data_IF_084580891050
#
_entry.id   IF_084580891050
#
_cell.length_a   1.000
_cell.length_b   1.000
_cell.length_c   1.000
_cell.angle_alpha   90.00
_cell.angle_beta   90.00
_cell.angle_gamma   90.00
#
_symmetry.space_group_name_H-M   'P 1'
#
loop_
_entity.id
_entity.type
_entity.pdbx_description
1 polymer ?
#
# COMPACT_ATOMS: atom_id res chain seq x y z
N UNK A 1 -20.48 -28.13 -49.80
CA UNK A 1 -19.86 -29.33 -49.41
C UNK A 1 -18.73 -30.03 -49.80
N UNK A 2 -18.07 -29.34 -50.76
CA UNK A 2 -16.34 -30.00 -50.89
C UNK A 2 -15.28 -29.42 -50.44
N UNK A 3 -15.82 -28.55 -49.33
CA UNK A 3 -14.43 -27.73 -48.22
C UNK A 3 -14.92 -28.82 -47.35
N UNK A 4 -15.60 -29.71 -46.68
CA UNK A 4 -16.18 -30.55 -45.82
C UNK A 4 -15.08 -31.32 -45.97
N UNK A 5 -15.08 -32.21 -47.17
CA UNK A 5 -14.30 -33.69 -47.95
C UNK A 5 -13.29 -33.44 -47.90
N UNK A 6 -12.67 -32.30 -48.08
CA UNK A 6 -11.20 -31.90 -48.14
C UNK A 6 -10.51 -31.51 -47.04
N UNK A 7 -11.49 -31.42 -46.00
CA UNK A 7 -11.13 -31.05 -44.39
C UNK A 7 -10.86 -32.41 -43.82
N UNK A 8 -11.74 -33.41 -43.84
CA UNK A 8 -11.53 -34.44 -43.92
C UNK A 8 -11.01 -35.83 -43.88
N UNK A 9 -10.71 -35.25 -45.90
CA UNK A 9 -9.39 -36.08 -46.41
C UNK A 9 -7.72 -35.19 -45.75
N UNK A 10 -7.91 -34.29 -45.25
CA UNK A 10 -6.69 -33.63 -44.73
C UNK A 10 -6.42 -34.51 -43.31
N UNK A 11 -7.59 -34.91 -42.44
CA UNK A 11 -7.65 -34.81 -41.52
C UNK A 11 -7.24 -37.11 -41.47
N UNK A 12 -7.40 -37.30 -42.32
CA UNK A 12 -7.28 -38.91 -42.79
C UNK A 12 -5.52 -38.89 -43.54
N UNK A 13 -4.52 -37.99 -43.70
CA UNK A 13 -3.78 -38.13 -43.89
C UNK A 13 -2.67 -38.45 -42.84
N UNK A 14 -1.43 -39.53 -43.70
CA UNK A 14 -0.79 -40.23 -42.67
C UNK A 14 0.28 -39.57 -42.27
N UNK A 15 0.25 -38.04 -42.37
CA UNK A 15 1.04 -36.85 -41.65
C UNK A 15 0.24 -36.51 -40.66
N UNK A 16 -1.15 -36.05 -40.94
CA UNK A 16 -1.39 -36.08 -39.61
C UNK A 16 -1.44 -36.64 -38.56
N UNK A 17 -1.54 -38.11 -39.16
CA UNK A 17 -1.36 -39.00 -38.14
C UNK A 17 0.04 -38.86 -36.96
N UNK A 18 0.99 -38.99 -37.62
CA UNK A 18 2.41 -39.03 -37.26
C UNK A 18 2.54 -37.40 -36.78
N UNK A 19 2.06 -36.57 -36.84
CA UNK A 19 2.11 -35.29 -36.00
C UNK A 19 1.32 -35.39 -34.84
N UNK A 20 0.09 -35.96 -35.00
CA UNK A 20 -1.04 -35.99 -33.60
C UNK A 20 -0.15 -37.22 -32.34
N UNK A 21 0.67 -37.98 -32.92
CA UNK A 21 1.42 -38.95 -32.34
C UNK A 21 2.22 -38.45 -31.63
N UNK A 22 3.50 -37.52 -32.47
CA UNK A 22 4.24 -37.15 -31.74
C UNK A 22 4.05 -35.90 -31.03
N UNK A 23 2.85 -35.28 -31.17
CA UNK A 23 2.23 -34.19 -29.90
C UNK A 23 1.76 -35.08 -28.51
N UNK A 24 0.64 -36.43 -28.55
CA UNK A 24 0.55 -36.71 -28.15
C UNK A 24 1.75 -37.20 -27.09
N UNK A 25 2.94 -38.17 -27.51
CA UNK A 25 3.91 -38.32 -26.60
C UNK A 25 4.38 -37.62 -26.12
N UNK A 26 4.56 -36.18 -26.64
CA UNK A 26 5.58 -35.37 -25.94
C UNK A 26 4.34 -34.36 -24.84
N UNK A 27 3.01 -34.82 -24.47
CA UNK A 27 1.96 -34.26 -23.36
C UNK A 27 2.45 -35.57 -22.44
N UNK A 28 2.13 -36.35 -23.03
CA UNK A 28 2.26 -37.90 -22.06
C UNK A 28 3.62 -37.69 -21.54
N UNK A 29 4.74 -37.38 -22.23
CA UNK A 29 5.55 -37.34 -21.99
C UNK A 29 6.14 -36.08 -20.44
N UNK A 30 5.68 -35.04 -20.37
CA UNK A 30 5.57 -34.18 -19.38
C UNK A 30 5.36 -34.74 -18.04
N UNK A 31 6.25 -34.36 -17.53
CA UNK A 31 6.47 -34.90 -15.76
C UNK A 31 5.56 -34.31 -15.10
N UNK A 32 4.69 -33.33 -15.45
CA UNK A 32 3.47 -32.48 -14.55
C UNK A 32 2.53 -33.08 -14.96
N UNK A 33 2.09 -33.60 -16.20
CA UNK A 33 1.08 -34.32 -16.93
C UNK A 33 1.36 -36.10 -16.21
N UNK A 34 2.55 -36.27 -16.56
CA UNK A 34 2.47 -37.68 -15.81
C UNK A 34 2.20 -37.63 -14.51
N UNK A 35 2.91 -37.27 -13.45
CA UNK A 35 2.07 -37.03 -12.13
C UNK A 35 0.88 -36.70 -12.21
N UNK A 36 0.03 -36.01 -12.61
CA UNK A 36 -1.60 -35.76 -12.91
C UNK A 36 -2.31 -36.70 -13.08
N UNK A 37 -1.69 -37.59 -14.42
CA UNK A 37 -2.61 -38.96 -14.47
C UNK A 37 -2.59 -39.86 -13.62
N UNK A 38 -1.52 -40.01 -13.08
CA UNK A 38 -0.91 -40.93 -12.21
C UNK A 38 -1.49 -40.96 -11.05
N UNK A 39 -1.90 -39.42 -10.59
CA UNK A 39 -2.74 -38.86 -9.69
C UNK A 39 -3.94 -39.32 -9.11
N UNK A 40 -4.71 -38.97 -10.89
CA UNK A 40 -5.84 -39.27 -11.04
C UNK A 40 -6.23 -40.73 -11.80
N UNK A 41 -5.55 -41.58 -11.45
CA UNK A 41 -5.74 -42.79 -12.21
C UNK A 41 -7.04 -43.73 -12.53
N UNK A 42 -7.75 -43.49 -11.48
CA UNK A 42 -8.77 -44.10 -11.18
C UNK A 42 -9.95 -43.33 -12.02
N UNK A 43 -9.75 -42.41 -12.48
CA UNK A 43 -11.09 -40.95 -12.85
C UNK A 43 -10.35 -40.80 -14.64
N UNK A 44 -9.22 -41.02 -14.87
CA UNK A 44 -9.10 -40.80 -16.72
C UNK A 44 -8.75 -42.26 -17.45
N UNK A 45 -9.63 -42.49 -18.02
CA UNK A 45 -9.63 -43.78 -18.95
C UNK A 45 -9.30 -43.14 -20.41
N UNK A 46 -9.22 -43.84 -20.84
CA UNK A 46 -8.65 -43.45 -22.51
C UNK A 46 -9.47 -42.39 -23.13
N UNK A 47 -10.64 -42.37 -22.94
CA UNK A 47 -12.02 -41.58 -23.78
C UNK A 47 -11.78 -40.29 -23.03
N UNK A 48 -11.21 -40.19 -21.67
CA UNK A 48 -11.59 -38.62 -20.86
C UNK A 48 -9.92 -38.19 -21.20
N UNK A 49 -8.84 -39.09 -21.45
CA UNK A 49 -7.85 -38.39 -21.82
C UNK A 49 -7.49 -37.73 -23.70
N UNK A 50 -8.50 -38.83 -24.47
CA UNK A 50 -8.44 -38.27 -25.54
C UNK A 50 -9.26 -37.02 -25.74
N UNK A 51 -10.39 -36.80 -25.26
CA UNK A 51 -11.17 -35.60 -25.17
C UNK A 51 -10.30 -34.18 -24.41
N UNK A 52 -9.01 -34.65 -23.43
CA UNK A 52 -8.46 -34.02 -22.98
C UNK A 52 -6.88 -33.44 -23.76
N UNK A 53 -6.80 -33.66 -24.19
CA UNK A 53 -5.61 -33.74 -24.91
C UNK A 53 -5.40 -32.22 -25.45
N UNK A 54 -6.53 -31.74 -26.23
CA UNK A 54 -6.37 -30.08 -27.01
C UNK A 54 -6.20 -29.38 -25.39
N UNK A 55 -6.20 -29.45 -23.83
CA UNK A 55 -6.28 -28.63 -22.78
C UNK A 55 -5.09 -29.45 -22.45
N UNK A 56 -4.52 -30.35 -22.30
CA UNK A 56 -3.20 -30.67 -21.74
C UNK A 56 -1.90 -30.28 -22.46
N UNK A 57 -2.18 -30.25 -24.09
CA UNK A 57 -1.35 -29.63 -25.04
C UNK A 57 -1.45 -27.57 -24.71
N UNK A 58 -2.19 -27.19 -24.49
CA UNK A 58 -2.59 -25.79 -23.93
C UNK A 58 -1.78 -25.72 -22.64
N UNK A 59 -1.96 -26.73 -21.46
CA UNK A 59 -1.08 -26.61 -20.30
C UNK A 59 0.60 -26.78 -20.48
N UNK A 60 0.94 -27.81 -21.24
CA UNK A 60 2.61 -27.90 -21.78
C UNK A 60 2.99 -26.95 -22.45
N UNK A 61 2.25 -25.97 -23.03
CA UNK A 61 3.02 -24.47 -23.62
C UNK A 61 2.84 -23.46 -22.97
N UNK A 62 1.64 -23.31 -22.07
CA UNK A 62 1.38 -22.08 -21.22
C UNK A 62 2.12 -22.67 -20.15
N UNK A 63 3.04 -23.56 -19.50
CA UNK A 63 3.34 -23.50 -18.20
C UNK A 63 5.07 -23.09 -18.71
N UNK A 64 5.44 -22.37 -18.07
CA UNK A 64 7.23 -21.46 -18.30
C UNK A 64 7.78 -22.04 -17.23
N UNK A 65 7.83 -22.80 -16.95
CA UNK A 65 8.64 -23.08 -14.95
C UNK A 65 8.62 -21.86 -14.40
N UNK A 66 7.50 -21.44 -13.60
CA UNK A 66 7.19 -20.93 -12.45
C UNK A 66 8.57 -20.89 -11.41
N UNK A 67 9.09 -22.09 -11.39
CA UNK A 67 10.31 -22.58 -10.15
C UNK A 67 11.50 -21.50 -10.03
N UNK A 68 12.04 -20.43 -11.36
CA UNK A 68 12.75 -19.81 -11.69
C UNK A 68 12.76 -18.36 -12.19
N UNK A 69 11.37 -18.19 -11.46
CA UNK A 69 10.72 -16.55 -12.10
C UNK A 69 11.48 -16.02 -10.88
N UNK A 70 11.70 -15.05 -11.36
CA UNK A 70 13.03 -13.60 -10.55
C UNK A 70 11.39 -12.81 -9.88
N UNK A 71 10.81 -12.17 -10.90
CA UNK A 71 9.41 -11.38 -10.16
C UNK A 71 8.63 -11.41 -11.40
N UNK A 72 7.49 -10.85 -10.80
CA UNK A 72 6.53 -10.58 -11.97
C UNK A 72 6.46 -10.00 -13.11
N UNK A 73 7.89 -8.80 -13.06
CA UNK A 73 7.72 -8.45 -14.45
C UNK A 73 8.57 -8.81 -15.26
N UNK A 74 8.80 -10.29 -15.38
CA UNK A 74 9.84 -11.76 -16.09
C UNK A 74 8.71 -12.45 -16.09
N UNK A 75 7.60 -12.39 -15.92
CA UNK A 75 6.26 -13.35 -15.71
C UNK A 75 6.53 -14.01 -17.51
N UNK A 76 6.74 -15.46 -17.67
CA UNK A 76 6.66 -15.71 -18.67
C UNK A 76 5.19 -16.33 -19.15
N UNK A 77 4.38 -16.49 -18.21
CA UNK A 77 3.28 -16.59 -18.18
C UNK A 77 2.32 -16.39 -19.35
N UNK A 78 1.44 -16.56 -19.97
CA UNK A 78 0.51 -15.83 -21.21
C UNK A 78 -0.88 -15.08 -20.12
N UNK A 79 -0.94 -15.29 -18.89
CA UNK A 79 -1.60 -14.27 -17.95
C UNK A 79 -0.71 -13.95 -16.43
N UNK A 80 -0.15 -13.12 -16.80
CA UNK A 80 1.24 -12.49 -15.46
C UNK A 80 0.51 -12.64 -14.23
N UNK A 81 1.70 -13.21 -13.74
CA UNK A 81 1.45 -13.53 -12.55
C UNK A 81 0.20 -15.12 -12.13
N UNK A 82 -0.07 -15.17 -12.88
CA UNK A 82 -0.92 -16.76 -12.90
C UNK A 82 -0.50 -18.21 -13.53
N UNK A 83 -0.50 -19.40 -12.62
CA UNK A 83 0.06 -20.66 -12.99
C UNK A 83 -1.18 -21.58 -13.65
N UNK A 84 -1.01 -21.82 -14.61
CA UNK A 84 -1.67 -23.06 -15.57
C UNK A 84 -1.91 -24.22 -14.04
N UNK A 85 -3.03 -25.07 -13.72
CA UNK A 85 -2.85 -26.02 -12.73
C UNK A 85 -4.15 -26.98 -13.77
N UNK A 86 -3.67 -28.30 -13.44
CA UNK A 86 -4.85 -29.46 -14.66
C UNK A 86 -5.53 -29.48 -12.72
N UNK A 87 -6.72 -30.11 -13.20
CA UNK A 87 -8.20 -30.26 -12.67
C UNK A 87 -8.77 -31.37 -13.49
N UNK A 88 -9.68 -31.81 -12.31
CA UNK A 88 -10.60 -32.97 -13.20
C UNK A 88 -12.34 -32.31 -12.82
N UNK A 89 -12.67 -31.38 -13.71
CA UNK A 89 -13.91 -31.41 -14.30
C UNK A 89 -14.92 -32.14 -14.66
N UNK A 90 -15.93 -32.67 -14.29
CA UNK A 90 -17.32 -33.03 -14.90
C UNK A 90 -16.51 -34.09 -16.14
N UNK A 91 -16.23 -35.34 -15.38
CA UNK A 91 -15.19 -36.46 -16.14
C UNK A 91 -14.24 -35.49 -17.73
N UNK A 92 -13.68 -35.00 -17.58
CA UNK A 92 -12.52 -34.13 -18.17
C UNK A 92 -11.33 -33.59 -17.51
N UNK A 93 -10.14 -33.39 -18.39
CA UNK A 93 -9.47 -32.57 -17.60
C UNK A 93 -9.45 -31.60 -18.26
N UNK A 94 -9.40 -30.23 -17.61
CA UNK A 94 -9.42 -28.79 -17.62
C UNK A 94 -8.56 -27.98 -17.00
N UNK A 95 -7.88 -26.94 -17.42
CA UNK A 95 -6.77 -25.92 -16.39
C UNK A 95 -7.81 -24.78 -15.93
N UNK A 96 -7.07 -24.79 -14.68
CA UNK A 96 -7.37 -23.65 -13.56
C UNK A 96 -6.08 -22.63 -13.59
N UNK A 97 -6.32 -21.26 -13.79
CA UNK A 97 -5.71 -20.03 -13.83
C UNK A 97 -5.48 -20.06 -11.99
N UNK A 98 -4.33 -20.14 -11.37
CA UNK A 98 -4.18 -19.87 -9.99
C UNK A 98 -3.24 -19.00 -10.21
N UNK A 99 -3.43 -17.20 -8.85
CA UNK A 99 -2.43 -16.93 -8.89
C UNK A 99 -1.16 -17.39 -7.77
N UNK A 100 -0.18 -17.16 -8.67
CA UNK A 100 1.00 -17.44 -8.32
C UNK A 100 1.73 -17.06 -6.61
N UNK A 101 2.50 -17.46 -6.24
CA UNK A 101 2.75 -17.12 -5.05
C UNK A 101 3.27 -15.41 -4.47
N UNK A 102 3.65 -14.66 -5.85
CA UNK A 102 4.22 -13.82 -5.95
C UNK A 102 3.64 -12.69 -6.13
N UNK A 103 2.48 -13.09 -7.53
CA UNK A 103 1.04 -12.33 -7.56
C UNK A 103 0.62 -12.10 -6.46
N UNK A 104 -0.16 -13.20 -5.34
CA UNK A 104 -0.73 -13.19 -4.61
C UNK A 104 0.17 -11.98 -3.42
N UNK A 105 1.33 -11.95 -3.35
CA UNK A 105 2.45 -10.84 -2.29
C UNK A 105 2.02 -9.56 -2.96
N UNK A 106 2.45 -9.37 -4.70
CA UNK A 106 2.19 -8.43 -4.98
C UNK A 106 0.76 -7.62 -5.08
N UNK A 107 -0.17 -8.29 -5.07
CA UNK A 107 -1.52 -8.18 -4.61
C UNK A 107 -1.63 -7.56 -3.44
N UNK A 108 -1.43 -8.20 -2.49
CA UNK A 108 -1.43 -7.45 -0.82
C UNK A 108 -1.02 -6.11 -0.66
N UNK A 109 0.95 -6.33 -1.35
CA UNK A 109 1.27 -4.88 -1.48
C UNK A 109 0.72 -4.03 -2.13
N UNK A 110 0.13 -4.02 -3.06
CA UNK A 110 -0.93 -2.81 -4.07
C UNK A 110 -2.47 -2.44 -2.54
N UNK A 111 -2.56 -3.69 -2.00
CA UNK A 111 -3.60 -3.15 -1.15
C UNK A 111 -3.64 -2.81 -0.31
N UNK A 112 -2.00 -2.88 0.58
CA UNK A 112 -1.81 -2.10 1.50
C UNK A 112 -1.20 -0.82 1.10
N UNK A 113 -0.67 -0.30 0.42
CA UNK A 113 -0.23 0.84 -0.51
C UNK A 113 -1.58 2.00 -0.54
N UNK A 114 -2.42 1.29 -1.08
CA UNK A 114 -3.65 2.12 -1.42
C UNK A 114 -4.37 2.86 -0.13
N UNK A 115 -3.95 2.12 1.03
CA UNK A 115 -4.77 2.38 2.12
C UNK A 115 -3.73 3.70 2.87
N UNK A 116 -2.68 3.75 2.20
CA UNK A 116 -1.69 5.15 2.79
C UNK A 116 -1.99 6.10 1.70
N UNK A 117 -3.31 7.41 2.09
CA UNK A 117 -2.74 8.24 0.73
C UNK A 117 -1.58 9.11 1.26
N UNK A 118 -1.40 10.14 0.65
CA UNK A 118 0.24 11.21 0.53
C UNK A 118 0.18 12.22 -0.22
N UNK A 119 0.04 13.42 0.25
CA UNK A 119 0.45 14.71 -0.41
C UNK A 119 1.83 15.15 -0.19
N UNK A 120 2.32 14.97 -1.36
CA UNK A 120 4.04 16.24 -1.31
C UNK A 120 4.73 15.24 -0.09
N UNK A 121 4.80 13.67 -0.17
CA UNK A 121 5.30 13.10 0.62
C UNK A 121 6.79 12.12 0.02
N UNK A 122 7.70 12.09 0.57
CA UNK A 122 8.89 11.77 -0.11
C UNK A 122 9.12 10.04 -0.15
N UNK A 123 8.89 9.25 -1.32
CA UNK A 123 9.32 7.86 -1.51
C UNK A 123 9.81 6.65 -0.45
N UNK A 124 10.71 7.81 0.27
CA UNK A 124 11.56 7.19 1.30
C UNK A 124 11.06 7.09 2.51
N UNK A 125 10.41 7.90 2.97
CA UNK A 125 9.03 7.71 4.02
C UNK A 125 8.30 6.93 3.86
N UNK A 126 7.75 6.79 2.80
CA UNK A 126 6.27 6.06 2.31
C UNK A 126 7.18 4.97 2.19
N UNK A 127 8.23 3.95 2.41
CA UNK A 127 8.57 2.92 2.61
C UNK A 127 9.67 2.41 3.81
N UNK A 128 9.19 3.49 4.76
CA UNK A 128 9.61 3.49 6.18
C UNK A 128 9.21 2.26 6.71
N UNK A 129 9.72 1.73 7.43
CA UNK A 129 9.33 0.93 8.32
C UNK A 129 9.99 0.71 10.22
N UNK A 130 9.23 -0.19 10.71
CA UNK A 130 9.79 0.04 12.28
C UNK A 130 10.63 -0.95 12.66
N UNK A 131 11.28 -1.78 11.72
CA UNK A 131 12.33 -2.47 11.83
C UNK A 131 13.60 -1.64 11.58
N UNK A 132 13.28 -0.71 10.37
CA UNK A 132 14.56 0.08 10.27
C UNK A 132 14.40 1.25 11.03
N UNK A 133 13.90 1.88 11.81
CA UNK A 133 13.76 2.49 12.60
C UNK A 133 15.02 2.48 13.65
N UNK A 134 15.73 3.25 13.41
CA UNK A 134 17.07 3.39 14.75
C UNK A 134 16.57 3.68 16.11
N UNK A 135 16.95 2.97 16.73
CA UNK A 135 16.09 2.96 18.33
C UNK A 135 17.08 3.62 19.43
N UNK A 136 18.60 4.20 18.87
CA UNK A 136 19.41 4.33 20.07
C UNK A 136 19.62 5.57 20.64
N UNK A 137 18.89 6.16 21.28
CA UNK A 137 17.97 7.04 22.32
C UNK A 137 16.77 7.00 23.10
N UNK A 138 16.96 7.45 24.39
CA UNK A 138 15.89 7.51 25.07
C UNK A 138 14.34 7.80 24.31
N UNK A 139 14.44 8.85 23.70
CA UNK A 139 13.67 9.33 22.99
C UNK A 139 12.90 8.78 21.79
N UNK A 140 13.92 8.27 20.94
CA UNK A 140 13.84 7.09 19.84
C UNK A 140 13.11 6.27 20.26
N UNK A 141 13.18 5.27 21.81
CA UNK A 141 12.84 4.36 21.62
C UNK A 141 11.33 4.57 22.63
N UNK A 142 11.05 5.63 23.38
CA UNK A 142 9.86 6.03 23.82
C UNK A 142 8.50 6.26 22.51
N UNK A 143 9.45 7.26 21.90
CA UNK A 143 8.52 7.18 20.22
C UNK A 143 8.14 6.18 19.13
N UNK A 144 8.86 4.75 19.41
CA UNK A 144 8.80 3.49 18.59
C UNK A 144 7.74 3.10 19.82
N UNK A 145 8.02 2.86 21.04
CA UNK A 145 7.14 2.00 21.78
C UNK A 145 5.75 2.94 21.73
N UNK A 146 5.50 4.32 21.63
CA UNK A 146 4.22 4.37 21.37
C UNK A 146 3.61 4.60 20.09
N UNK A 147 4.15 4.07 19.17
CA UNK A 147 4.05 3.91 17.79
C UNK A 147 3.43 2.47 18.04
N UNK A 148 4.24 1.50 18.24
CA UNK A 148 3.98 0.15 18.20
C UNK A 148 2.66 -0.46 19.36
N UNK A 149 2.10 0.63 20.43
CA UNK A 149 1.34 0.37 21.29
C UNK A 149 -0.15 1.12 20.80
N UNK A 150 -0.18 2.44 19.37
CA UNK A 150 -1.06 2.71 19.06
C UNK A 150 -1.43 2.01 18.18
N UNK A 151 -0.38 1.51 17.20
CA UNK A 151 -0.91 0.23 15.76
C UNK A 151 -1.10 -0.83 16.38
N UNK A 152 -0.95 -1.83 17.60
CA UNK A 152 -1.64 -2.52 18.39
C UNK A 152 -2.79 -2.47 18.97
N UNK A 153 -2.91 -1.28 19.60
CA UNK A 153 -4.38 -0.95 20.02
C UNK A 153 -5.32 -0.40 18.63
N UNK A 154 -4.78 -0.03 18.03
CA UNK A 154 -5.72 0.91 17.40
C UNK A 154 -7.56 0.42 17.10
N UNK A 155 -7.92 -1.20 16.80
CA UNK A 155 -9.09 -1.79 16.72
C UNK A 155 -9.73 -1.73 18.33
N UNK A 156 -9.17 -1.54 19.04
CA UNK A 156 -9.19 -2.58 20.70
C UNK A 156 -9.64 -1.36 21.50
N UNK A 157 -8.96 -0.36 21.43
CA UNK A 157 -9.14 1.33 22.04
C UNK A 157 -9.94 2.23 21.39
N UNK A 158 -11.07 2.65 22.27
CA UNK A 158 -12.03 3.56 21.86
C UNK A 158 -11.51 4.90 21.32
N UNK A 159 -10.33 5.52 22.22
CA UNK A 159 -9.59 6.62 22.17
C UNK A 159 -8.09 6.47 22.68
N UNK A 160 -7.60 6.61 21.28
CA UNK A 160 -6.10 6.79 20.99
C UNK A 160 -5.57 8.64 20.78
N UNK A 161 -4.84 8.76 21.53
CA UNK A 161 -3.84 10.49 21.33
C UNK A 161 -3.02 9.74 20.32
N UNK A 162 -2.78 10.63 18.83
CA UNK A 162 -1.44 10.52 18.05
C UNK A 162 -0.21 11.01 18.89
N UNK A 163 0.66 10.71 18.15
CA UNK A 163 1.89 11.91 18.91
C UNK A 163 2.27 12.66 18.11
N UNK A 164 2.98 14.05 18.91
CA UNK A 164 3.41 15.31 18.73
C UNK A 164 5.41 14.83 18.56
N UNK A 165 5.44 14.32 17.42
CA UNK A 165 7.11 14.51 16.99
C UNK A 165 7.69 15.53 16.75
N UNK A 166 8.70 15.84 17.76
CA UNK A 166 9.79 17.15 17.59
C UNK A 166 11.02 16.72 17.81
N UNK A 167 11.78 17.79 17.87
CA UNK A 167 13.17 17.97 17.24
C UNK A 167 13.77 18.59 15.97
N UNK A 168 15.34 18.15 16.14
CA UNK A 168 16.42 18.88 15.18
C UNK A 168 15.69 18.22 13.62
N UNK A 169 16.42 19.06 12.30
CA UNK A 169 16.21 18.76 11.21
C UNK A 169 17.19 17.26 11.33
N UNK A 170 16.41 16.71 10.16
CA UNK A 170 17.42 15.22 10.01
C UNK A 170 16.80 14.34 10.91
N UNK A 171 16.55 14.29 12.25
CA UNK A 171 16.21 13.27 13.50
C UNK A 171 15.65 11.97 12.96
N UNK A 172 14.58 11.81 11.57
CA UNK A 172 13.44 11.09 11.55
C UNK A 172 12.37 10.98 12.15
N UNK A 173 11.87 12.12 12.22
CA UNK A 173 10.32 12.23 12.16
C UNK A 173 9.44 12.37 11.51
N UNK A 174 9.93 12.47 10.30
CA UNK A 174 9.02 12.26 8.85
C UNK A 174 8.78 10.51 8.99
N UNK A 175 10.25 9.84 8.93
CA UNK A 175 10.66 8.84 8.80
C UNK A 175 9.78 7.80 9.92
N UNK A 176 9.18 8.12 11.05
CA UNK A 176 8.59 7.21 12.15
C UNK A 176 7.05 7.55 11.59
N UNK A 177 6.80 9.02 10.95
CA UNK A 177 5.45 9.17 10.64
C UNK A 177 4.89 7.60 8.99
N UNK A 178 6.04 7.85 7.90
CA UNK A 178 5.90 7.19 7.48
C UNK A 178 5.70 5.45 8.10
N UNK A 179 6.57 4.80 8.62
CA UNK A 179 6.61 3.66 9.39
C UNK A 179 5.69 3.35 10.17
N UNK A 180 4.50 4.19 10.72
CA UNK A 180 3.65 3.84 11.52
C UNK A 180 2.34 4.02 10.62
N UNK A 181 2.40 5.03 9.53
CA UNK A 181 1.20 4.31 8.66
C UNK A 181 1.22 3.08 7.95
N UNK A 182 2.75 2.75 7.36
CA UNK A 182 2.70 1.06 6.81
C UNK A 182 2.56 0.48 7.84
N UNK A 183 2.43 -0.10 9.22
CA UNK A 183 2.12 -0.45 10.14
C UNK A 183 0.48 -0.59 10.35
N UNK A 184 -0.08 0.64 10.01
CA UNK A 184 -1.43 1.09 10.28
C UNK A 184 -2.17 0.03 9.34
N UNK A 185 -1.28 0.15 7.49
CA UNK A 185 -1.87 -0.33 6.55
C UNK A 185 -1.87 -1.85 6.74
N UNK A 186 -0.77 -2.47 7.58
CA UNK A 186 -0.55 -3.70 7.59
C UNK A 186 -1.73 -4.08 8.25
N UNK A 187 -2.51 -3.96 9.35
CA UNK A 187 -2.90 -3.82 10.17
C UNK A 187 -4.52 -3.80 9.45
N UNK A 188 -4.77 -3.13 8.22
CA UNK A 188 -5.80 -2.61 7.48
C UNK A 188 -6.45 -1.04 7.60
N UNK A 189 -5.95 -0.02 8.66
CA UNK A 189 -5.88 0.87 8.75
C UNK A 189 -5.41 2.14 7.62
N UNK A 190 -6.90 2.87 6.68
CA UNK A 190 -6.16 4.06 6.10
C UNK A 190 -5.81 5.56 7.00
N UNK A 191 -4.69 5.79 6.15
CA UNK A 191 -3.75 6.64 6.41
C UNK A 191 -3.67 7.94 5.82
N UNK A 192 -3.61 8.76 6.25
CA UNK A 192 -3.40 10.45 4.94
C UNK A 192 -2.05 11.22 6.09
N UNK A 193 -0.83 10.89 4.88
CA UNK A 193 0.17 11.90 5.49
C UNK A 193 0.36 12.74 5.18
N UNK A 194 0.26 14.04 5.11
CA UNK A 194 0.63 15.41 4.58
C UNK A 194 1.44 16.29 4.83
N UNK A 195 2.49 16.29 3.91
CA UNK A 195 3.44 17.80 4.21
C UNK A 195 3.29 18.69 3.95
N UNK A 196 2.75 19.58 5.17
CA UNK A 196 1.75 20.47 5.75
C UNK A 196 1.91 21.90 4.62
N UNK A 197 3.45 21.74 4.73
CA UNK A 197 4.19 23.54 4.02
C UNK A 197 3.95 23.39 2.52
N UNK A 198 3.98 22.68 2.06
CA UNK A 198 3.32 22.26 0.36
C UNK A 198 1.89 22.50 0.43
N UNK A 199 0.87 21.11 1.50
CA UNK A 199 -0.62 21.27 1.46
C UNK A 199 -1.26 23.06 1.45
N UNK A 200 -0.61 23.92 2.60
CA UNK A 200 -0.90 25.00 2.42
C UNK A 200 -0.48 26.06 1.38
N UNK A 201 0.65 25.75 0.44
CA UNK A 201 0.63 26.37 -0.70
C UNK A 201 0.26 25.99 -1.33
N UNK A 202 -0.58 24.60 -2.15
CA UNK A 202 -1.25 24.15 -2.46
C UNK A 202 -2.76 25.06 -2.69
N UNK A 203 -3.02 24.84 -0.97
CA UNK A 203 -4.68 25.55 -0.90
C UNK A 203 -4.92 27.22 -1.19
N UNK A 204 -3.54 27.95 -0.74
CA UNK A 204 -3.55 29.39 -1.65
C UNK A 204 -3.59 29.23 -2.69
N UNK A 205 -2.83 28.76 -3.94
CA UNK A 205 -3.48 28.43 -4.96
C UNK A 205 -4.67 28.03 -5.77
N UNK A 206 -5.34 27.22 -4.76
CA UNK A 206 -6.76 26.91 -4.94
C UNK A 206 -7.70 27.63 -4.50
N UNK A 207 -7.46 29.08 -4.24
CA UNK A 207 -9.01 30.02 -3.62
C UNK A 207 -10.13 30.03 -4.47
N UNK A 208 -9.83 29.78 -5.48
CA UNK A 208 -10.25 30.24 -6.61
C UNK A 208 -11.28 28.95 -7.14
N UNK A 209 -10.88 27.89 -6.86
CA UNK A 209 -11.13 26.88 -6.91
C UNK A 209 -12.35 26.04 -6.41
N UNK A 210 -13.66 25.04 -6.28
CA UNK A 210 -14.13 24.91 -5.50
C UNK A 210 -13.69 23.28 -5.14
N UNK A 211 -12.49 23.14 -5.33
CA UNK A 211 -11.93 21.66 -4.93
C UNK A 211 -11.57 21.34 -3.53
N UNK A 212 -11.35 23.10 -2.85
CA UNK A 212 -10.43 23.20 -1.66
C UNK A 212 -11.02 22.34 -0.07
N UNK A 213 -12.96 22.80 -0.60
CA UNK A 213 -13.41 21.98 0.48
C UNK A 213 -13.34 20.77 0.35
N UNK A 214 -13.29 19.85 -1.08
CA UNK A 214 -13.26 18.73 -1.17
C UNK A 214 -12.10 17.61 -0.61
N UNK A 215 -10.94 18.66 -0.81
CA UNK A 215 -9.83 18.05 -0.18
C UNK A 215 -9.60 18.11 1.13
N UNK A 216 -10.19 19.63 1.74
CA UNK A 216 -10.59 19.81 3.69
C UNK A 216 -11.11 18.79 4.20
N UNK A 217 -12.30 18.40 3.33
CA UNK A 217 -12.95 17.04 4.12
C UNK A 217 -12.82 15.94 3.90
N UNK A 218 -11.55 15.45 2.95
CA UNK A 218 -11.11 14.18 2.97
C UNK A 218 -9.97 14.06 3.63
N UNK A 219 -9.06 15.23 3.91
CA UNK A 219 -8.18 14.99 5.37
C UNK A 219 -8.22 15.35 6.74
N UNK A 220 -9.68 16.10 6.96
CA UNK A 220 -10.25 16.01 7.91
C UNK A 220 -11.43 14.55 8.75
N UNK A 221 -11.68 14.39 7.89
CA UNK A 221 -12.54 12.52 7.77
C UNK A 221 -11.27 11.73 8.21
N UNK A 222 -10.45 11.96 7.79
CA UNK A 222 -9.82 10.03 7.25
C UNK A 222 -9.61 9.87 8.99
N UNK A 223 -9.29 7.84 8.76
CA UNK A 223 -9.32 7.68 10.16
C UNK A 223 -8.03 7.93 10.59
N UNK A 224 -7.14 7.95 9.86
CA UNK A 224 -5.49 8.36 11.21
C UNK A 224 -5.25 9.25 9.58
N UNK A 225 -4.83 10.64 10.49
CA UNK A 225 -3.87 12.02 9.98
C UNK A 225 -2.67 12.29 10.57
N UNK A 226 -1.84 12.46 9.50
CA UNK A 226 -0.70 12.91 9.77
C UNK A 226 0.06 13.98 9.26
N UNK A 227 0.42 15.26 9.96
CA UNK A 227 0.78 16.79 9.52
C UNK A 227 1.97 16.67 9.92
N UNK A 228 2.88 16.58 8.31
CA UNK A 228 4.19 16.50 8.67
C UNK A 228 4.90 17.93 8.80
N UNK A 229 5.85 18.03 9.16
CA UNK A 229 6.79 19.35 9.47
C UNK A 229 5.77 20.61 9.49
N UNK A 230 4.74 20.71 10.71
CA UNK A 230 3.85 21.72 10.96
C UNK A 230 5.42 22.72 11.71
N UNK A 231 4.80 24.46 11.24
CA UNK A 231 5.63 25.30 11.35
C UNK A 231 6.77 25.58 10.93
N UNK A 232 7.15 24.63 9.33
CA UNK A 232 8.15 25.38 8.65
C UNK A 232 7.53 26.52 7.53
N UNK A 233 6.18 26.54 7.74
CA UNK A 233 5.41 27.53 6.56
C UNK A 233 5.60 28.58 7.29
N UNK A 234 5.18 29.75 6.60
CA UNK A 234 4.66 31.01 6.94
C UNK A 234 3.64 31.32 7.16
N UNK A 235 3.47 31.52 8.72
CA UNK A 235 1.76 31.77 9.56
C UNK A 235 1.66 32.27 8.89
N UNK A 236 0.20 32.35 8.59
CA UNK A 236 -0.69 33.61 8.39
C UNK A 236 -1.80 32.85 8.38
N UNK A 237 -2.41 34.30 9.25
CA UNK A 237 -4.15 34.11 9.91
C UNK A 237 -5.28 33.31 8.80
N UNK A 238 -4.64 32.76 8.49
CA UNK A 238 -5.87 32.63 7.12
C UNK A 238 -5.68 30.91 7.32
N UNK A 239 -3.93 30.53 6.71
CA UNK A 239 -3.58 29.14 7.45
C UNK A 239 -3.78 28.72 8.64
N UNK A 240 -4.11 29.68 9.62
CA UNK A 240 -4.06 28.91 10.99
C UNK A 240 -5.32 28.91 11.18
N UNK A 241 -6.55 29.84 10.92
CA UNK A 241 -7.82 29.91 11.21
C UNK A 241 -8.73 29.25 10.18
N UNK A 242 -8.42 29.54 8.60
CA UNK A 242 -9.28 29.14 7.84
C UNK A 242 -8.72 27.07 7.18
N UNK A 243 -7.72 27.43 7.65
CA UNK A 243 -7.11 25.34 7.27
C UNK A 243 -7.30 24.40 8.56
N UNK A 244 -6.26 24.86 8.63
CA UNK A 244 -5.45 24.52 10.65
C UNK A 244 -6.75 23.76 11.51
N UNK A 245 -7.46 25.09 11.62
CA UNK A 245 -8.28 25.08 12.65
C UNK A 245 -9.92 24.50 12.43
N UNK A 246 -10.31 24.43 11.48
CA UNK A 246 -11.54 23.50 11.04
C UNK A 246 -11.33 22.02 10.76
N UNK A 247 -9.87 21.36 10.57
CA UNK A 247 -9.23 20.31 10.66
C UNK A 247 -9.38 19.79 12.30
N UNK A 248 -8.51 20.50 12.91
CA UNK A 248 -8.41 20.38 14.39
C UNK A 248 -9.47 20.07 15.15
N UNK A 249 -10.52 21.20 15.21
CA UNK A 249 -11.98 20.87 15.52
C UNK A 249 -12.68 20.14 14.98
N UNK A 250 -12.99 19.68 14.09
CA UNK A 250 -13.36 18.58 13.60
C UNK A 250 -13.12 16.94 14.09
N UNK A 251 -11.83 16.90 13.93
CA UNK A 251 -10.77 15.79 14.66
C UNK A 251 -10.69 15.89 16.13
N UNK A 252 -10.80 16.55 16.66
CA UNK A 252 -10.94 17.05 18.18
C UNK A 252 -12.15 16.50 18.67
N UNK A 253 -13.45 16.82 18.36
CA UNK A 253 -14.68 16.20 18.20
C UNK A 253 -15.27 14.54 17.95
N UNK A 254 -14.43 14.43 17.16
CA UNK A 254 -14.72 12.95 16.41
C UNK A 254 -14.03 12.69 17.07
N UNK A 255 -12.44 12.88 17.69
CA UNK A 255 -11.96 11.79 18.45
C UNK A 255 -10.71 11.21 17.85
N UNK A 256 -10.34 11.51 16.13
CA UNK A 256 -9.63 10.89 15.25
C UNK A 256 -7.97 11.42 15.92
N UNK A 257 -7.69 10.13 15.25
CA UNK A 257 -5.86 10.04 15.93
C UNK A 257 -5.37 11.30 14.87
N UNK A 258 -4.42 11.75 15.47
CA UNK A 258 -3.92 12.84 14.30
C UNK A 258 -2.40 13.18 14.96
N UNK A 259 -1.47 12.90 14.43
CA UNK A 259 0.02 13.12 14.17
C UNK A 259 0.47 14.08 13.43
N UNK A 260 2.02 14.65 14.28
CA UNK A 260 2.64 15.66 14.09
C UNK A 260 3.77 15.61 13.64
N UNK A 261 4.66 16.38 12.84
CA UNK A 261 5.86 16.52 13.00
C UNK A 261 6.32 17.76 13.15
N UNK A 262 7.37 18.43 13.58
CA UNK A 262 7.62 19.82 13.85
C UNK A 262 9.12 19.78 14.30
N UNK A 263 9.97 20.63 13.89
CA UNK A 263 11.18 21.32 14.44
C UNK A 263 10.93 22.12 16.18
N UNK A 264 9.71 22.50 16.30
CA UNK A 264 9.47 23.14 17.10
C UNK A 264 8.36 22.27 18.49
N UNK A 265 9.18 22.72 19.72
CA UNK A 265 8.06 22.03 20.96
C UNK A 265 7.10 22.79 21.04
N UNK A 266 5.65 22.48 21.98
CA UNK A 266 4.47 23.09 22.16
C UNK A 266 4.70 24.80 22.46
N UNK A 267 5.98 24.99 22.76
CA UNK A 267 5.77 26.21 23.22
C UNK A 267 6.26 27.35 22.75
N UNK A 268 7.20 26.62 21.52
CA UNK A 268 8.00 26.86 20.27
C UNK A 268 7.11 27.49 19.36
N UNK A 269 6.25 26.70 19.22
CA UNK A 269 5.01 26.38 18.07
C UNK A 269 4.33 27.25 18.34
N UNK A 270 3.39 27.25 19.86
CA UNK A 270 2.29 27.82 20.26
C UNK A 270 2.85 29.54 19.86
N UNK A 271 4.13 30.10 20.46
CA UNK A 271 4.70 31.64 20.34
C UNK A 271 4.76 31.94 18.79
N UNK A 272 5.35 30.69 17.80
CA UNK A 272 5.55 30.53 16.29
C UNK A 272 3.82 31.04 15.43
N UNK A 273 2.82 30.34 15.91
CA UNK A 273 1.52 30.67 15.63
C UNK A 273 0.59 32.07 16.28
N UNK A 274 1.42 32.50 17.22
CA UNK A 274 0.57 33.67 17.77
C UNK A 274 1.12 34.92 16.64
N UNK A 275 2.04 34.73 16.29
CA UNK A 275 2.30 35.84 15.28
C UNK A 275 2.31 35.58 14.12
N UNK A 276 1.33 36.69 13.43
CA UNK A 276 1.30 36.61 11.74
C UNK A 276 2.75 37.80 11.10
N UNK A 277 2.61 37.17 9.97
CA UNK A 277 3.55 38.47 9.02
C UNK A 277 3.20 39.04 8.69
N UNK A 278 2.11 39.93 9.42
CA UNK A 278 1.74 41.44 9.28
C UNK A 278 1.57 42.26 10.75
N UNK A 279 2.60 40.80 11.52
CA UNK A 279 3.12 41.86 13.12
C UNK A 279 1.86 41.95 14.12
N UNK A 280 1.11 41.38 13.66
CA UNK A 280 -0.09 40.98 14.92
C UNK A 280 0.14 39.87 15.45
N UNK A 281 -0.15 40.26 17.09
CA UNK A 281 -0.19 39.17 17.95
C UNK A 281 -1.38 38.71 18.28
N UNK A 282 -1.82 37.40 18.01
CA UNK A 282 -3.22 36.83 18.26
C UNK A 282 -2.74 36.02 18.74
N UNK A 283 -2.42 35.91 20.20
CA UNK A 283 -2.37 34.71 21.48
C UNK A 283 -3.45 33.89 21.37
N UNK A 284 -4.28 34.53 21.82
CA UNK A 284 -5.83 33.43 22.03
C UNK A 284 -6.09 32.65 20.83
N UNK A 285 -5.94 32.97 19.85
CA UNK A 285 -5.86 32.03 18.35
C UNK A 285 -5.06 30.85 18.13
N UNK A 286 -3.79 31.34 18.75
CA UNK A 286 -2.81 30.44 18.68
C UNK A 286 -2.84 29.37 19.78
N UNK A 287 -3.45 29.96 21.30
CA UNK A 287 -3.69 29.32 22.05
C UNK A 287 -4.50 27.93 21.89
N UNK A 288 -5.89 28.57 21.11
CA UNK A 288 -6.87 27.43 20.45
C UNK A 288 -6.59 26.61 19.72
N UNK A 289 -5.87 26.35 18.81
CA UNK A 289 -4.80 25.82 18.43
C UNK A 289 -4.07 24.65 18.97
N UNK A 290 -3.23 25.32 19.74
CA UNK A 290 -2.22 24.50 20.54
C UNK A 290 -3.08 23.76 21.43
N UNK A 291 -4.00 24.32 21.88
CA UNK A 291 -5.30 23.26 22.75
C UNK A 291 -5.60 22.03 22.39
N UNK A 292 -6.28 22.00 21.09
CA UNK A 292 -6.46 20.83 20.36
C UNK A 292 -5.32 20.16 19.97
N UNK A 293 -4.21 20.39 19.64
CA UNK A 293 -3.29 19.36 19.45
C UNK A 293 -2.30 18.75 20.75
N UNK A 294 -2.69 19.63 21.76
CA UNK A 294 -2.10 19.10 22.77
C UNK A 294 -3.35 17.84 23.27
N UNK A 295 -4.25 18.17 23.02
CA UNK A 295 -5.34 17.21 23.12
C UNK A 295 -5.40 15.89 22.48
N UNK A 296 -4.81 16.21 21.12
CA UNK A 296 -4.94 14.82 20.30
C UNK A 296 -3.75 13.95 19.95
N UNK A 297 -2.99 14.79 20.86
CA UNK A 297 -1.68 14.11 20.56
C UNK A 297 -0.85 14.39 22.54
N UNK A 298 0.33 13.33 22.24
CA UNK A 298 1.48 13.16 23.27
C UNK A 298 3.04 13.82 23.10
N UNK A 299 3.19 14.46 23.36
CA UNK A 299 4.51 14.62 23.19
C UNK A 299 6.02 14.25 22.97
N UNK A 300 6.76 14.02 21.76
CA UNK A 300 7.73 13.09 22.04
C UNK A 300 8.93 13.59 21.67
N UNK A 301 9.59 14.26 22.52
CA UNK A 301 11.32 14.38 21.71
C UNK A 301 11.91 13.58 20.87
N UNK A 302 12.36 13.58 19.66
CA UNK A 302 13.25 12.83 19.07
C UNK A 302 14.93 13.61 18.64
N UNK A 303 15.43 13.03 19.56
CA UNK A 303 16.99 13.34 19.30
C UNK A 303 17.92 12.64 18.64
N UNK A 304 18.87 12.98 18.39
CA UNK A 304 20.35 12.13 17.20
C UNK A 304 20.75 13.07 16.36
N UNK A 305 21.91 12.13 15.36
CA UNK A 305 22.17 13.43 14.66
C UNK A 305 21.25 13.33 12.72
N UNK A 306 21.71 14.14 13.01
CA UNK A 306 21.29 14.18 11.03
C UNK A 306 21.67 13.19 10.21
N UNK A 307 19.87 12.82 9.94
CA UNK A 307 20.39 10.90 9.27
C UNK A 307 20.57 11.63 7.43
N UNK A 308 19.76 12.82 7.05
CA UNK A 308 20.37 13.16 5.85
C UNK A 308 21.70 13.17 5.05
N UNK A 309 23.00 12.91 5.52
CA UNK A 309 24.16 13.54 5.47
C UNK A 309 24.68 12.48 5.77
N UNK A 310 24.39 11.03 5.35
CA UNK A 310 24.49 9.58 5.15
C UNK A 310 24.54 8.86 3.82
#
# INVERSE_FOLDING_TARGET
MKRIQDSLKRLSSPDFHKRYQAVRKDILGNPDVSDFLEKHRDEVDSEVLDKSLGKLYEYITQSKGCQGCPDLSHCRNMMQGYEPVLVMRKGSIDIEYRRCQRKIIFDEQRKTEKLIQSIYVPKEVLKASFETFDFNTPGRIKALKYAEEFVAGYHTQKQQRGLYLYGHFGVGKSYLLGAIANELANVGVPSYIVYFPEFVREMKQSLNDHSINEKLDMIKKTPVLMLDDVGAESVSSWMRDDILGPILQYRSLERLPTFFSSNFDYDELEFHFSHSQRGEEEKLKAARIMERIKFLTIAVKLDGPNRRER
#
